data_IF_395926813855
#
_entry.id   IF_395926813855
#
_cell.length_a   1.000
_cell.length_b   1.000
_cell.length_c   1.000
_cell.angle_alpha   90.00
_cell.angle_beta   90.00
_cell.angle_gamma   90.00
#
_symmetry.space_group_name_H-M   'P 1'
#
loop_
_entity.id
_entity.type
_entity.pdbx_description
1 polymer ?
#
# COMPACT_ATOMS: atom_id res chain seq x y z
N UNK A 1 4.31 17.79 19.32
CA UNK A 1 3.88 18.12 17.73
C UNK A 1 2.81 17.20 17.07
N UNK A 2 2.24 16.51 17.79
CA UNK A 2 1.69 15.45 17.15
C UNK A 2 -0.05 15.58 17.00
N UNK A 3 -0.31 16.45 17.29
CA UNK A 3 -1.53 16.74 17.06
C UNK A 3 -2.47 17.25 15.99
N UNK A 4 -1.71 17.78 14.71
CA UNK A 4 -2.03 18.69 13.72
C UNK A 4 -2.04 17.74 13.04
N UNK A 5 -1.31 16.29 12.94
CA UNK A 5 -1.65 15.47 11.48
C UNK A 5 -2.82 14.66 11.73
N UNK A 6 -3.13 14.77 12.97
CA UNK A 6 -4.10 13.57 13.39
C UNK A 6 -5.41 14.08 13.05
N UNK A 7 -5.76 15.64 12.78
CA UNK A 7 -6.82 16.43 12.40
C UNK A 7 -7.26 16.38 11.38
N UNK A 8 -6.21 16.72 10.42
CA UNK A 8 -6.27 16.39 9.04
C UNK A 8 -6.29 14.53 8.20
N UNK A 9 -6.19 13.77 9.21
CA UNK A 9 -5.86 12.70 8.74
C UNK A 9 -7.58 12.19 8.70
N UNK A 10 -8.22 12.16 9.60
CA UNK A 10 -9.23 11.80 10.42
C UNK A 10 -10.40 11.79 9.09
N UNK A 11 -10.35 12.69 7.99
CA UNK A 11 -11.51 13.32 7.37
C UNK A 11 -11.30 11.57 5.80
N UNK A 12 -9.96 11.37 5.38
CA UNK A 12 -9.46 10.52 4.61
C UNK A 12 -9.70 9.31 5.19
N UNK A 13 -9.39 9.48 6.43
CA UNK A 13 -9.45 7.95 7.11
C UNK A 13 -11.19 7.40 6.71
N UNK A 14 -11.85 8.09 7.40
CA UNK A 14 -13.34 8.09 7.46
C UNK A 14 -13.91 7.77 6.23
N UNK A 15 -13.48 8.36 4.78
CA UNK A 15 -13.88 7.71 3.54
C UNK A 15 -13.15 6.39 3.34
N UNK A 16 -12.20 6.45 3.78
CA UNK A 16 -11.50 4.71 3.44
C UNK A 16 -12.42 3.73 4.09
N UNK A 17 -12.70 3.75 5.33
CA UNK A 17 -13.13 3.09 5.97
C UNK A 17 -14.61 2.51 5.16
N UNK A 18 -15.07 4.13 5.24
CA UNK A 18 -16.59 3.48 4.74
C UNK A 18 -16.76 3.06 3.00
N UNK A 19 -15.83 3.31 2.06
CA UNK A 19 -15.42 2.61 1.16
C UNK A 19 -15.64 0.99 0.77
N UNK A 20 -14.59 0.77 2.06
CA UNK A 20 -13.67 -0.58 2.41
C UNK A 20 -14.94 -1.04 2.83
N UNK A 21 -15.98 -0.72 3.71
CA UNK A 21 -16.81 -1.24 4.43
C UNK A 21 -18.15 -2.04 2.77
N UNK A 22 -18.36 -0.47 2.38
CA UNK A 22 -19.02 -0.64 1.35
C UNK A 22 -18.63 -1.74 0.10
N UNK A 23 -16.93 -1.75 -0.60
CA UNK A 23 -17.00 -2.75 -0.95
C UNK A 23 -17.44 -4.27 -0.54
N UNK A 24 -16.49 -4.63 0.73
CA UNK A 24 -16.95 -5.54 1.68
C UNK A 24 -18.17 -5.90 1.76
N UNK A 25 -19.17 -5.46 1.75
CA UNK A 25 -20.51 -5.92 1.73
C UNK A 25 -21.37 -5.83 0.01
N UNK A 26 -20.49 -5.35 -0.89
CA UNK A 26 -20.98 -5.00 -1.98
C UNK A 26 -21.49 -6.20 -2.70
N UNK A 27 -22.64 -6.88 -3.56
CA UNK A 27 -22.84 -7.69 -4.16
C UNK A 27 -22.24 -8.47 -5.30
N UNK A 28 -21.48 -9.29 -6.05
CA UNK A 28 -20.33 -9.48 -6.86
C UNK A 28 -20.56 -8.75 -8.11
N UNK A 29 -21.93 -8.34 -9.04
CA UNK A 29 -21.65 -7.10 -9.89
C UNK A 29 -21.76 -6.03 -9.49
N UNK A 30 -21.41 -5.45 -8.31
CA UNK A 30 -21.31 -3.98 -7.83
C UNK A 30 -20.03 -3.74 -7.35
N UNK A 31 -19.07 -4.93 -7.40
CA UNK A 31 -18.00 -5.08 -7.02
C UNK A 31 -16.73 -4.16 -7.41
N UNK A 32 -17.12 -4.40 -8.45
CA UNK A 32 -15.35 -3.28 -9.47
C UNK A 32 -15.66 -1.88 -9.57
N UNK A 33 -17.23 -1.30 -9.42
CA UNK A 33 -17.65 0.18 -9.06
C UNK A 33 -17.00 0.70 -7.75
N UNK A 34 -17.39 -0.63 -6.46
CA UNK A 34 -16.71 -0.49 -5.42
C UNK A 34 -15.36 -0.16 -5.21
N UNK A 35 -14.60 -1.13 -5.95
CA UNK A 35 -13.34 -0.92 -5.77
C UNK A 35 -12.46 -0.05 -6.31
N UNK A 36 -12.95 0.64 -7.40
CA UNK A 36 -12.64 1.95 -8.03
C UNK A 36 -12.76 3.13 -6.70
N UNK A 37 -14.02 3.10 -6.21
CA UNK A 37 -14.26 4.09 -5.13
C UNK A 37 -13.15 3.87 -4.09
N UNK A 38 -12.74 2.46 -4.06
CA UNK A 38 -11.80 2.28 -2.71
C UNK A 38 -10.97 2.88 -3.18
N UNK A 39 -10.25 2.26 -4.40
CA UNK A 39 -8.81 3.05 -4.92
C UNK A 39 -8.92 4.39 -4.67
N UNK A 40 -9.73 5.40 -5.41
CA UNK A 40 -9.70 6.59 -4.98
C UNK A 40 -9.71 7.23 -3.58
N UNK A 41 -10.17 6.65 -2.72
CA UNK A 41 -9.76 6.79 -1.53
C UNK A 41 -8.56 6.43 -0.38
N UNK A 42 -8.46 5.70 -0.87
CA UNK A 42 -6.75 4.92 -0.74
C UNK A 42 -5.70 5.62 -0.73
N UNK A 43 -5.78 6.05 -2.19
CA UNK A 43 -4.42 7.22 -2.63
C UNK A 43 -5.00 8.20 -2.25
N UNK A 44 -6.34 8.81 -1.49
CA UNK A 44 -5.96 10.07 -0.92
C UNK A 44 -5.69 10.27 0.35
N UNK A 45 -5.61 9.19 1.29
CA UNK A 45 -5.19 8.55 2.45
C UNK A 45 -3.60 8.35 2.54
N UNK A 46 -2.81 7.51 1.79
CA UNK A 46 -2.13 7.09 0.88
C UNK A 46 -1.06 8.34 1.36
N UNK A 47 -1.59 9.17 0.58
CA UNK A 47 -0.47 10.47 0.17
C UNK A 47 -0.98 11.28 1.53
N UNK A 48 -1.13 11.13 2.49
CA UNK A 48 -0.87 12.26 3.75
C UNK A 48 0.00 11.55 4.92
N UNK A 49 0.52 12.36 5.56
CA UNK A 49 1.42 11.55 6.50
C UNK A 49 0.69 10.73 7.63
N UNK A 50 1.58 9.90 8.06
CA UNK A 50 0.31 8.92 9.14
C UNK A 50 -0.33 7.87 8.03
N UNK A 51 -1.06 8.28 6.51
CA UNK A 51 -1.95 7.78 6.15
C UNK A 51 -1.51 5.93 5.53
N UNK A 52 -0.30 5.68 5.72
CA UNK A 52 0.10 4.22 5.04
C UNK A 52 -0.05 3.46 6.77
N UNK A 53 0.64 3.96 7.71
CA UNK A 53 0.11 3.25 8.69
C UNK A 53 -1.15 3.12 9.18
N UNK A 54 -1.99 4.18 9.02
CA UNK A 54 -3.77 4.28 9.03
C UNK A 54 -4.47 3.12 8.06
N UNK A 55 -4.01 3.52 6.99
CA UNK A 55 -4.74 2.35 6.01
C UNK A 55 -4.40 0.67 6.27
N UNK A 56 -2.71 0.26 7.00
CA UNK A 56 -2.31 -0.92 7.65
C UNK A 56 -2.79 -1.18 8.44
N UNK A 57 -3.58 -0.74 9.55
CA UNK A 57 -4.73 -1.04 10.51
C UNK A 57 -5.81 -2.38 10.01
N UNK A 58 -6.22 -1.55 8.27
CA UNK A 58 -7.47 -2.75 7.48
C UNK A 58 -6.74 -3.61 6.88
N UNK A 59 -5.25 -4.01 6.80
CA UNK A 59 -4.86 -5.01 5.58
C UNK A 59 -5.07 -6.14 5.67
N UNK A 60 -5.80 -6.85 7.05
CA UNK A 60 -6.49 -7.73 7.05
C UNK A 60 -7.74 -8.31 6.13
N UNK A 61 -8.43 -6.93 6.25
CA UNK A 61 -9.88 -6.80 5.59
C UNK A 61 -9.63 -7.12 3.99
N UNK A 62 -8.65 -6.23 3.36
CA UNK A 62 -7.86 -6.16 1.93
C UNK A 62 -8.72 -7.53 1.22
N UNK A 63 -8.11 -8.59 1.19
CA UNK A 63 -8.29 -9.87 0.45
C UNK A 63 -9.92 -9.85 0.44
N UNK A 64 -10.66 -9.99 1.50
CA UNK A 64 -11.89 -10.48 2.49
C UNK A 64 -13.34 -9.47 1.60
N UNK A 65 -12.85 -8.63 1.47
CA UNK A 65 -13.24 -7.39 0.99
C UNK A 65 -13.53 -7.51 -0.29
N UNK A 66 -12.20 -7.80 -1.48
CA UNK A 66 -12.25 -8.39 -2.74
C UNK A 66 -11.65 -7.39 -3.10
N UNK A 67 -10.48 -6.37 -2.68
CA UNK A 67 -9.49 -5.65 -3.03
C UNK A 67 -8.93 -5.74 -4.10
N UNK A 68 -8.23 -6.66 -4.42
CA UNK A 68 -7.10 -7.51 -5.72
C UNK A 68 -7.75 -8.08 -6.53
N UNK A 69 -9.07 -8.46 -6.05
CA UNK A 69 -10.26 -9.71 -7.25
C UNK A 69 -10.25 -9.28 -8.65
N UNK A 70 -9.64 -10.25 -9.86
CA UNK A 70 -9.91 -9.54 -11.15
C UNK A 70 -8.51 -8.80 -11.29
N UNK A 71 -7.29 -9.28 -10.85
CA UNK A 71 -5.92 -8.26 -11.16
C UNK A 71 -5.00 -9.28 -10.61
N UNK A 72 -3.85 -8.92 -11.24
CA UNK A 72 -2.50 -9.88 -11.02
C UNK A 72 -2.49 -10.24 -9.51
N UNK A 73 -2.83 -8.88 -8.37
CA UNK A 73 -2.36 -8.77 -7.09
C UNK A 73 -3.65 -9.81 -6.23
N UNK A 74 -4.53 -10.02 -6.94
CA UNK A 74 -5.13 -11.57 -6.30
C UNK A 74 -4.40 -12.32 -6.05
N UNK A 75 -3.31 -12.52 -6.49
CA UNK A 75 -2.43 -13.99 -5.88
C UNK A 75 -0.84 -13.32 -5.56
N UNK A 76 -0.47 -12.98 -4.06
CA UNK A 76 0.50 -12.64 -3.85
C UNK A 76 1.47 -13.87 -3.96
N UNK A 77 1.50 -14.73 -3.94
CA UNK A 77 2.34 -15.31 -4.43
C UNK A 77 3.28 -15.68 -5.40
N UNK A 78 2.01 -15.09 -6.33
CA UNK A 78 3.06 -15.00 -8.03
C UNK A 78 3.70 -13.31 -7.91
N UNK A 79 3.94 -12.64 -7.16
CA UNK A 79 4.09 -10.93 -7.35
C UNK A 79 5.53 -11.20 -7.57
N UNK A 80 6.59 -10.34 -8.22
CA UNK A 80 7.82 -10.18 -8.29
C UNK A 80 8.18 -9.08 -7.68
N UNK A 81 8.82 -8.45 -6.31
CA UNK A 81 9.54 -7.59 -6.26
C UNK A 81 10.17 -6.92 -6.83
N UNK A 82 11.03 -7.71 -8.09
CA UNK A 82 11.74 -7.17 -9.01
C UNK A 82 10.80 -6.07 -10.37
N UNK A 83 9.34 -6.32 -10.30
CA UNK A 83 8.24 -5.51 -11.09
C UNK A 83 7.83 -4.30 -10.16
N UNK A 84 7.75 -4.05 -9.29
CA UNK A 84 7.58 -3.25 -8.13
C UNK A 84 8.13 -1.76 -8.45
N UNK A 85 9.64 -1.43 -8.57
CA UNK A 85 9.96 0.09 -8.92
C UNK A 85 9.25 0.28 -10.07
N UNK A 86 9.24 -0.33 -11.10
CA UNK A 86 8.49 -0.12 -12.59
C UNK A 86 7.38 0.67 -12.19
N UNK A 87 6.33 -0.62 -11.27
CA UNK A 87 5.13 -0.22 -11.21
C UNK A 87 4.82 1.34 -10.71
N UNK A 88 5.73 1.22 -8.88
CA UNK A 88 5.82 2.86 -8.85
C UNK A 88 6.33 4.21 -9.30
N UNK A 89 6.84 3.85 -10.28
CA UNK A 89 7.53 4.91 -10.93
C UNK A 89 6.71 4.98 -12.67
N UNK A 90 5.84 4.61 -12.94
CA UNK A 90 5.27 4.42 -14.59
C UNK A 90 3.93 3.87 -14.84
N UNK A 91 3.57 3.18 -13.26
CA UNK A 91 1.61 2.99 -13.14
C UNK A 91 1.07 3.92 -13.27
N UNK A 92 -0.18 3.92 -13.71
CA UNK A 92 -1.29 4.55 -13.66
C UNK A 92 -1.81 4.74 -12.26
N UNK A 93 -2.32 5.86 -12.23
CA UNK A 93 -2.46 6.15 -10.73
C UNK A 93 -3.43 4.91 -9.72
N UNK A 94 -4.12 4.59 -10.32
CA UNK A 94 -4.94 3.46 -9.70
C UNK A 94 -4.15 1.83 -9.46
N UNK A 95 -3.13 1.71 -10.15
CA UNK A 95 -2.51 0.61 -10.58
C UNK A 95 -1.31 0.70 -9.36
N UNK A 96 -0.86 1.92 -9.04
CA UNK A 96 0.46 2.36 -7.79
C UNK A 96 -0.57 2.27 -6.83
N UNK A 97 -1.94 2.81 -6.41
CA UNK A 97 -2.55 2.81 -5.57
C UNK A 97 -2.98 0.97 -5.05
N UNK A 98 -2.91 0.21 -5.69
CA UNK A 98 -3.39 -1.51 -5.77
C UNK A 98 -2.11 -1.68 -5.40
N UNK A 99 -0.91 -1.43 -6.09
CA UNK A 99 0.70 -2.01 -5.73
C UNK A 99 0.81 -1.66 -3.83
N UNK A 100 0.24 -0.22 -3.53
CA UNK A 100 0.84 0.03 -2.63
C UNK A 100 0.05 -0.93 -1.46
N UNK A 101 -1.53 -0.54 -2.02
CA UNK A 101 -2.39 -1.53 -0.56
C UNK A 101 -1.45 -3.10 -0.93
N UNK A 102 -1.08 -3.82 -2.03
CA UNK A 102 -0.42 -5.36 -2.16
C UNK A 102 0.61 -5.32 -1.21
N UNK A 103 1.31 -3.96 -1.37
CA UNK A 103 2.45 -4.29 0.64
C UNK A 103 2.25 -4.12 1.27
N UNK A 104 1.26 -3.12 1.95
CA UNK A 104 0.78 -3.40 3.45
C UNK A 104 0.04 -4.60 3.57
N UNK A 105 -0.89 -5.35 2.42
CA UNK A 105 -1.27 -6.49 2.61
C UNK A 105 -0.25 -8.19 3.04
N UNK A 106 0.97 -7.80 2.09
CA UNK A 106 2.07 -8.14 2.63
C UNK A 106 3.23 -8.20 3.55
N UNK A 107 3.14 -7.26 4.37
CA UNK A 107 3.49 -6.73 5.42
C UNK A 107 2.95 -7.41 6.70
N UNK A 108 1.17 -7.19 6.51
CA UNK A 108 0.18 -8.04 7.16
C UNK A 108 0.25 -9.23 7.67
N UNK A 109 1.10 -10.40 6.18
CA UNK A 109 1.44 -11.60 6.39
C UNK A 109 2.64 -12.16 7.20
N UNK A 110 3.60 -10.77 6.36
CA UNK A 110 4.98 -11.04 6.99
C UNK A 110 5.01 -10.90 8.78
N UNK A 111 4.39 -9.75 9.11
CA UNK A 111 3.72 -10.27 10.84
C UNK A 111 3.11 -10.96 11.15
N UNK A 112 2.34 -12.31 10.64
CA UNK A 112 1.59 -13.43 10.76
C UNK A 112 0.17 -12.78 11.46
N UNK A 113 -0.46 -11.77 10.99
CA UNK A 113 -1.86 -10.85 11.26
C UNK A 113 -2.54 -11.61 10.09
N UNK A 114 -2.33 -11.77 9.17
CA UNK A 114 -2.87 -12.48 8.08
C UNK A 114 -2.61 -13.90 7.56
N UNK A 115 -2.72 -14.46 7.15
CA UNK A 115 -2.86 -16.40 6.72
C UNK A 115 -2.98 -16.38 4.93
N UNK A 116 -2.20 -16.46 4.41
CA UNK A 116 -2.86 -16.65 2.63
C UNK A 116 -2.20 -18.41 2.86
N UNK A 117 -2.84 -18.77 2.14
CA UNK A 117 -2.60 -20.10 1.10
C UNK A 117 -1.61 -19.90 0.34
N UNK A 118 -0.83 -21.20 0.34
CA UNK A 118 0.53 -20.85 -0.76
C UNK A 118 1.33 -19.71 -0.61
N UNK A 119 1.20 -18.87 0.69
CA UNK A 119 2.57 -17.47 0.63
C UNK A 119 2.25 -17.29 1.93
N UNK A 120 3.54 -18.06 2.64
CA UNK A 120 3.95 -17.55 3.88
C UNK A 120 4.79 -16.61 4.59
N UNK A 121 4.52 -16.22 6.01
CA UNK A 121 5.20 -14.99 6.61
C UNK A 121 6.91 -14.82 6.43
N UNK A 122 7.47 -16.21 6.06
CA UNK A 122 8.94 -15.86 5.99
C UNK A 122 8.59 -15.37 4.28
N UNK A 123 7.80 -16.12 3.19
CA UNK A 123 8.05 -15.46 1.66
C UNK A 123 7.29 -13.95 1.57
N UNK A 124 6.72 -13.90 2.47
CA UNK A 124 6.02 -12.26 2.66
C UNK A 124 7.64 -11.32 2.98
N UNK A 125 8.18 -12.11 3.92
CA UNK A 125 9.48 -11.36 4.72
C UNK A 125 10.73 -10.99 3.50
N UNK A 126 10.84 -12.20 3.09
CA UNK A 126 11.54 -12.37 1.49
C UNK A 126 11.26 -11.37 1.03
N UNK A 127 10.12 -11.35 0.61
CA UNK A 127 9.81 -10.59 -0.56
C UNK A 127 9.50 -8.89 -0.23
N UNK A 128 9.78 -8.45 0.94
CA UNK A 128 9.33 -7.49 1.31
C UNK A 128 11.32 -6.61 1.11
N UNK A 129 12.12 -7.82 1.95
CA UNK A 129 13.32 -7.34 1.89
C UNK A 129 14.03 -7.03 0.12
N UNK A 130 13.27 -7.53 -0.69
CA UNK A 130 13.47 -7.45 -2.07
C UNK A 130 13.45 -6.11 -2.35
N UNK A 131 11.93 -6.21 -2.21
CA UNK A 131 11.08 -4.94 -2.37
C UNK A 131 11.57 -3.75 -1.58
N UNK A 132 11.95 -3.46 -0.74
CA UNK A 132 13.38 -2.43 -0.03
C UNK A 132 14.53 -2.11 -0.89
N UNK A 133 14.97 -3.04 -1.09
CA UNK A 133 16.20 -3.10 -1.74
C UNK A 133 16.45 -2.73 -2.81
N UNK A 134 15.26 -2.91 -4.34
CA UNK A 134 15.16 -2.48 -5.39
C UNK A 134 14.55 -1.02 -5.35
N UNK A 135 13.82 -0.35 -3.72
CA UNK A 135 13.15 0.77 -4.27
C UNK A 135 13.56 1.92 -2.60
N UNK A 136 15.23 1.57 -2.81
CA UNK A 136 15.76 2.45 -1.53
C UNK A 136 15.61 4.12 -2.01
N UNK A 137 15.52 4.61 -3.21
CA UNK A 137 15.26 5.78 -3.56
C UNK A 137 13.54 6.31 -3.04
N UNK A 138 13.43 5.60 -2.71
CA UNK A 138 11.59 6.15 -2.21
C UNK A 138 12.11 5.95 -0.67
N UNK A 139 12.96 5.70 -0.07
CA UNK A 139 13.02 5.25 1.55
C UNK A 139 14.26 6.92 1.39
N UNK A 140 14.91 7.09 1.00
CA UNK A 140 16.14 8.70 1.24
C UNK A 140 15.32 9.39 0.13
N UNK A 141 16.13 10.96 1.04
CA UNK A 141 15.16 11.91 0.22
C UNK A 141 16.06 12.32 -0.55
N UNK A 142 16.04 12.91 -1.68
CA UNK A 142 17.07 13.43 -2.28
C UNK A 142 15.91 15.09 -3.20
N UNK A 143 16.52 15.70 -2.37
CA UNK A 143 16.28 16.88 -2.54
C UNK A 143 17.02 18.05 -3.80
N UNK A 144 15.73 17.89 -5.25
CA UNK A 144 16.34 18.81 -6.26
C UNK A 144 15.30 19.28 -6.39
N UNK A 145 15.60 20.25 -8.10
CA UNK A 145 14.43 21.17 -8.28
C UNK A 145 13.81 20.09 -9.15
N UNK A 146 14.01 19.08 -9.71
CA UNK A 146 13.25 17.83 -10.65
C UNK A 146 12.76 16.74 -9.69
N UNK A 147 13.49 16.86 -8.22
CA UNK A 147 12.65 15.78 -7.35
C UNK A 147 11.00 16.65 -7.24
N UNK A 148 10.63 17.76 -7.37
CA UNK A 148 9.70 18.85 -6.57
C UNK A 148 8.25 18.05 -7.48
N UNK A 149 8.41 17.95 -9.04
CA UNK A 149 7.56 17.53 -9.88
C UNK A 149 7.12 16.05 -9.67
N UNK A 150 8.83 15.42 -9.60
CA UNK A 150 8.20 14.11 -9.13
C UNK A 150 7.66 13.81 -8.03
N UNK A 151 8.17 14.82 -6.78
CA UNK A 151 7.67 14.73 -5.44
C UNK A 151 5.97 14.48 -5.56
N UNK A 152 5.03 15.07 -6.10
CA UNK A 152 4.13 14.86 -6.15
C UNK A 152 3.25 13.30 -6.63
N UNK A 153 4.28 12.87 -7.85
CA UNK A 153 3.86 11.61 -8.40
C UNK A 153 4.15 10.45 -7.24
N UNK A 154 5.55 10.19 -6.50
CA UNK A 154 6.07 9.45 -6.03
C UNK A 154 5.87 9.78 -4.95
N UNK A 155 5.27 10.73 -4.19
CA UNK A 155 4.05 11.09 -2.37
C UNK A 155 3.82 9.63 -1.89
N UNK A 156 2.45 9.02 -2.68
CA UNK A 156 2.21 7.64 -2.59
C UNK A 156 2.88 6.89 -2.24
N UNK A 157 3.72 6.11 -3.05
CA UNK A 157 4.63 5.14 -3.21
C UNK A 157 5.60 5.55 -1.66
N UNK A 158 6.31 6.69 -1.71
CA UNK A 158 7.32 7.38 -0.65
C UNK A 158 6.69 6.73 0.40
N UNK A 159 5.66 7.47 0.97
CA UNK A 159 5.17 7.06 2.14
C UNK A 159 4.78 6.01 2.54
N UNK A 160 4.50 4.34 1.51
CA UNK A 160 3.97 3.80 1.66
C UNK A 160 5.31 2.51 1.98
N UNK A 161 6.25 3.07 1.24
CA UNK A 161 7.87 2.05 1.13
C UNK A 161 8.45 2.62 2.66
N UNK A 162 8.68 3.72 2.55
CA UNK A 162 8.95 3.97 3.71
C UNK A 162 8.44 3.70 5.26
N UNK A 163 6.74 3.61 5.42
CA UNK A 163 6.30 2.96 6.51
C UNK A 163 6.52 1.60 6.38
N UNK A 164 6.63 0.71 5.33
CA UNK A 164 7.00 -0.48 5.50
C UNK A 164 8.79 -0.75 5.93
N UNK A 165 9.57 -0.04 5.21
CA UNK A 165 11.17 0.10 5.95
C UNK A 165 11.02 0.53 7.49
N UNK A 166 10.31 0.89 7.81
CA UNK A 166 10.12 1.63 9.61
C UNK A 166 9.56 0.25 10.02
N UNK A 167 8.86 -0.23 9.53
CA UNK A 167 8.24 -1.72 10.46
C UNK A 167 8.78 -2.67 10.23
N UNK A 168 9.95 -2.95 9.21
CA UNK A 168 10.59 -4.17 9.33
C UNK A 168 12.25 -4.02 9.85
N UNK A 169 12.56 -2.31 9.73
CA UNK A 169 13.93 -2.22 10.41
C UNK A 169 14.89 -2.10 9.10
N UNK A 170 15.08 -1.04 9.12
CA UNK A 170 16.56 -0.65 8.47
C UNK A 170 17.52 -1.24 8.41
N UNK A 171 18.00 -1.82 9.37
CA UNK A 171 18.82 -2.89 9.31
C UNK A 171 18.96 -4.34 8.56
N UNK A 172 17.72 -4.46 8.07
CA UNK A 172 17.13 -5.28 7.00
C UNK A 172 17.89 -4.57 5.44
N UNK A 173 18.50 -3.45 5.45
CA UNK A 173 18.37 -2.94 3.91
C UNK A 173 20.15 -2.70 3.98
N UNK A 174 21.40 -3.62 4.94
CA UNK A 174 22.97 -3.12 4.88
C UNK A 174 22.98 -4.40 4.62
#
# INVERSE_FOLDING_TARGET
>A
MTNIHTEELAPSLARFEAALERLEQAPPFAKSNHRSRLLDTAERLLRKPGGAEAAYQYAERFDAAGVFEGSDWNFPARLQAGLVPRTLAEGERWIVTLECLSQLRILAISERKLTRIGFSAEQAGHFLKELLALTLEYVFDHQTEAARVSAAATQLPRNVVRFVADVIGYDTLL
#
